data_IF_712683621115
#
_entry.id   IF_712683621115
#
_cell.length_a   1.000
_cell.length_b   1.000
_cell.length_c   1.000
_cell.angle_alpha   90.00
_cell.angle_beta   90.00
_cell.angle_gamma   90.00
#
_symmetry.space_group_name_H-M   'P 1'
#
loop_
_entity.id
_entity.type
_entity.pdbx_description
1 polymer ?
#
# COMPACT_ATOMS: atom_id res chain seq x y z
N UNK A 1 9.43 21.48 28.54
CA UNK A 1 9.83 20.28 27.27
C UNK A 1 10.52 20.26 26.20
N UNK A 2 11.06 19.05 26.27
CA UNK A 2 12.05 19.03 25.13
C UNK A 2 11.72 18.68 23.94
N UNK A 3 11.72 19.32 22.97
CA UNK A 3 11.78 19.18 21.51
C UNK A 3 11.39 17.78 21.21
N UNK A 4 10.31 17.01 20.29
CA UNK A 4 10.57 15.73 20.29
C UNK A 4 11.74 15.54 18.87
N UNK A 5 12.31 14.39 18.99
CA UNK A 5 13.33 14.34 17.79
C UNK A 5 13.06 14.75 16.30
N UNK A 6 14.03 15.05 15.37
CA UNK A 6 13.70 16.47 14.34
C UNK A 6 12.80 15.00 13.05
N UNK A 7 12.96 13.28 13.54
CA UNK A 7 12.13 12.90 12.69
C UNK A 7 11.00 12.44 13.14
N UNK A 8 10.55 12.68 13.95
CA UNK A 8 8.94 12.39 15.22
C UNK A 8 8.11 13.66 14.32
N UNK A 9 8.84 15.23 14.58
CA UNK A 9 8.49 15.98 14.09
C UNK A 9 8.33 16.50 12.07
N UNK A 10 9.14 15.52 11.41
CA UNK A 10 9.31 15.32 9.84
C UNK A 10 7.61 14.49 10.23
N UNK A 11 7.30 13.21 10.69
CA UNK A 11 6.29 12.62 10.41
C UNK A 11 4.82 13.62 10.60
N UNK A 12 4.92 13.89 11.88
CA UNK A 12 4.08 14.73 12.02
C UNK A 12 3.29 15.92 11.30
N UNK A 13 4.60 16.79 10.38
CA UNK A 13 4.15 17.60 9.97
C UNK A 13 3.64 17.40 8.83
N UNK A 14 3.90 15.69 7.90
CA UNK A 14 3.94 15.73 7.03
C UNK A 14 2.89 14.34 6.73
N UNK A 15 2.12 14.41 7.98
CA UNK A 15 1.28 13.18 8.48
C UNK A 15 0.24 13.43 7.07
N UNK A 16 -0.47 14.18 6.76
CA UNK A 16 -1.97 14.58 5.95
C UNK A 16 -0.97 14.75 3.85
N UNK A 17 0.41 15.07 4.03
CA UNK A 17 0.58 14.89 2.78
C UNK A 17 0.40 13.33 2.11
N UNK A 18 0.51 13.44 0.59
CA UNK A 18 -0.06 12.29 0.09
C UNK A 18 1.33 11.37 -0.39
N UNK A 19 2.22 12.31 -0.67
CA UNK A 19 3.96 12.07 -0.84
C UNK A 19 4.20 12.53 0.23
N UNK A 20 5.06 11.01 -0.32
CA UNK A 20 6.28 10.17 1.16
C UNK A 20 7.69 11.27 0.27
N UNK A 21 8.50 12.08 0.99
CA UNK A 21 9.91 12.23 0.50
C UNK A 21 10.71 11.42 0.20
N UNK A 22 10.69 11.34 -1.36
CA UNK A 22 12.28 10.03 -1.48
C UNK A 22 13.76 10.71 -1.63
N UNK A 23 14.25 11.07 -0.60
CA UNK A 23 15.80 11.13 -0.52
C UNK A 23 16.72 10.81 -1.82
N UNK A 24 16.11 9.56 -2.62
CA UNK A 24 16.89 10.10 -4.06
C UNK A 24 15.86 9.16 -4.72
N UNK A 25 16.37 9.45 -6.05
CA UNK A 25 15.87 9.73 -7.67
C UNK A 25 13.88 9.72 -8.14
N UNK A 26 14.53 11.15 -8.44
CA UNK A 26 13.73 11.87 -9.47
C UNK A 26 14.50 13.09 -9.80
N UNK A 27 14.44 12.97 -11.18
CA UNK A 27 15.14 14.41 -12.27
C UNK A 27 14.23 15.75 -11.40
N UNK A 28 13.62 16.46 -10.99
CA UNK A 28 12.73 17.36 -9.90
C UNK A 28 13.80 17.23 -8.88
N UNK A 29 14.14 16.47 -8.21
CA UNK A 29 15.03 16.27 -6.51
C UNK A 29 16.75 16.93 -7.19
N UNK A 30 16.86 16.35 -8.58
CA UNK A 30 18.11 17.04 -9.09
C UNK A 30 18.16 18.61 -9.34
N UNK A 31 17.12 19.00 -10.46
CA UNK A 31 17.10 20.83 -10.52
C UNK A 31 16.51 21.05 -9.42
N UNK A 32 16.23 20.91 -8.75
CA UNK A 32 15.66 21.54 -7.33
C UNK A 32 16.98 22.06 -6.33
N UNK A 33 18.06 20.94 -6.76
CA UNK A 33 19.05 21.07 -6.10
C UNK A 33 20.31 22.05 -7.06
N UNK A 34 20.48 21.63 -7.99
CA UNK A 34 21.17 22.26 -8.85
C UNK A 34 20.52 23.93 -9.01
N UNK A 35 19.58 24.48 -8.66
CA UNK A 35 19.01 25.99 -8.72
C UNK A 35 19.38 26.39 -7.39
N UNK A 36 18.85 25.46 -6.33
CA UNK A 36 19.64 25.91 -4.95
C UNK A 36 21.30 26.26 -4.97
N UNK A 37 22.34 25.62 -5.60
CA UNK A 37 23.29 25.94 -5.55
C UNK A 37 23.84 26.79 -6.23
N UNK A 38 23.32 26.70 -7.71
CA UNK A 38 23.70 27.69 -8.50
C UNK A 38 23.22 28.83 -9.12
N UNK A 39 21.56 29.27 -8.26
CA UNK A 39 20.66 30.04 -8.47
C UNK A 39 19.55 29.97 -7.56
N UNK A 40 20.15 30.25 -6.02
CA UNK A 40 19.30 30.36 -5.24
C UNK A 40 18.04 31.31 -5.47
N UNK A 41 18.33 33.10 -5.41
CA UNK A 41 17.23 33.68 -6.09
C UNK A 41 16.14 33.43 -6.82
N UNK A 42 16.44 32.53 -7.49
CA UNK A 42 15.78 31.95 -8.37
C UNK A 42 14.56 30.73 -8.11
N UNK A 43 15.10 30.24 -7.20
CA UNK A 43 14.21 29.16 -6.69
C UNK A 43 13.17 29.23 -6.62
N UNK A 44 12.28 29.79 -5.69
CA UNK A 44 10.89 30.92 -6.22
C UNK A 44 10.39 30.83 -7.59
N UNK A 45 10.87 31.34 -8.47
CA UNK A 45 10.31 31.37 -9.85
C UNK A 45 10.31 29.84 -10.71
N UNK A 46 10.90 29.04 -9.99
CA UNK A 46 11.37 27.20 -10.69
C UNK A 46 10.22 26.73 -9.58
N UNK A 47 9.80 26.40 -8.48
CA UNK A 47 8.92 26.05 -8.16
C UNK A 47 7.49 26.59 -7.33
N UNK A 48 6.70 25.46 -6.90
CA UNK A 48 5.26 25.87 -6.83
C UNK A 48 5.10 26.07 -5.79
N UNK A 49 6.15 26.49 -4.85
CA UNK A 49 5.79 26.79 -3.19
C UNK A 49 5.43 25.48 -2.34
N UNK A 50 4.97 25.90 -1.06
CA UNK A 50 4.18 25.22 -0.43
C UNK A 50 3.42 25.54 0.03
N UNK A 51 2.08 24.08 0.31
CA UNK A 51 0.80 24.62 1.28
C UNK A 51 0.99 23.74 2.49
N UNK A 52 0.59 25.31 3.72
CA UNK A 52 0.31 24.60 4.97
C UNK A 52 -1.29 24.44 5.56
N UNK A 53 -1.38 24.11 6.06
CA UNK A 53 -3.07 23.67 6.67
C UNK A 53 -2.17 24.26 8.03
N UNK A 54 -3.03 24.92 8.83
CA UNK A 54 -2.59 25.36 10.51
C UNK A 54 -4.10 25.35 11.20
N UNK A 55 -4.03 25.15 12.62
CA UNK A 55 -5.61 25.31 13.33
C UNK A 55 -5.38 27.02 13.72
N UNK A 56 -4.51 27.64 13.82
CA UNK A 56 -4.50 28.92 14.02
C UNK A 56 -2.99 29.78 13.40
N UNK A 57 -3.01 30.79 12.75
CA UNK A 57 -2.50 31.62 12.43
C UNK A 57 -2.44 32.49 13.28
N UNK A 58 -1.39 33.08 13.77
CA UNK A 58 -0.84 34.62 14.70
C UNK A 58 0.02 34.96 13.67
N UNK A 59 -0.19 36.25 12.94
CA UNK A 59 0.89 37.39 12.92
C UNK A 59 1.04 38.48 13.76
N UNK A 60 2.34 38.22 13.82
CA UNK A 60 3.54 38.99 14.95
C UNK A 60 3.80 40.06 13.58
N UNK A 61 3.11 41.03 13.75
CA UNK A 61 3.89 42.35 12.65
C UNK A 61 4.96 42.55 12.86
N UNK A 62 4.95 43.03 14.38
CA UNK A 62 6.44 44.00 15.25
C UNK A 62 7.55 42.90 14.71
N UNK A 63 7.58 41.67 14.37
CA UNK A 63 8.86 40.77 14.01
C UNK A 63 8.88 40.06 12.84
N UNK A 64 7.95 40.26 12.04
CA UNK A 64 7.53 39.73 11.30
C UNK A 64 7.30 38.17 10.78
N UNK A 65 6.79 37.75 11.92
CA UNK A 65 6.86 36.61 12.36
C UNK A 65 5.29 35.73 12.23
N UNK A 66 5.25 34.32 12.25
CA UNK A 66 4.23 33.79 11.89
C UNK A 66 4.33 32.65 12.56
N UNK A 67 2.61 32.33 13.79
CA UNK A 67 3.18 31.64 14.41
C UNK A 67 1.87 30.66 14.25
N UNK A 68 1.87 29.56 13.87
CA UNK A 68 1.41 28.29 13.77
C UNK A 68 0.63 27.32 14.05
N UNK A 69 -0.50 26.78 14.92
CA UNK A 69 -1.01 25.90 15.75
C UNK A 69 -1.25 24.56 15.44
N UNK A 70 -0.22 23.93 15.45
CA UNK A 70 -0.64 22.22 15.00
C UNK A 70 -0.60 22.11 13.21
N UNK A 71 0.67 22.96 12.95
CA UNK A 71 0.90 22.82 11.17
C UNK A 71 0.76 21.66 10.46
N UNK A 72 0.36 21.49 9.31
CA UNK A 72 0.51 20.36 8.04
C UNK A 72 0.48 20.59 7.02
N UNK A 73 1.81 20.20 6.35
CA UNK A 73 2.15 20.04 5.27
C UNK A 73 1.39 19.41 4.17
N UNK A 74 0.54 20.02 2.99
CA UNK A 74 0.10 19.25 2.17
C UNK A 74 0.66 19.08 1.28
N UNK A 75 1.17 20.34 0.57
CA UNK A 75 2.12 20.26 -0.65
C UNK A 75 3.39 20.17 -0.64
N UNK A 76 4.76 20.50 -1.18
CA UNK A 76 6.14 20.78 -1.44
C UNK A 76 7.05 19.49 -0.30
N UNK A 77 6.40 18.84 0.09
CA UNK A 77 7.24 18.47 0.98
C UNK A 77 8.63 17.75 0.03
N UNK A 78 8.97 17.46 -0.96
CA UNK A 78 10.07 17.27 -1.87
C UNK A 78 11.00 18.84 -1.30
N UNK A 79 9.83 20.03 -2.09
CA UNK A 79 10.88 21.04 -1.99
C UNK A 79 11.27 21.54 -0.25
N UNK A 80 10.31 21.39 0.23
CA UNK A 80 10.70 21.65 2.04
C UNK A 80 12.07 21.19 2.25
N UNK A 81 11.70 19.72 2.19
CA UNK A 81 12.66 18.68 2.08
C UNK A 81 14.31 18.96 2.02
N UNK A 82 14.33 19.25 0.20
CA UNK A 82 15.39 19.61 -0.57
C UNK A 82 16.03 21.22 0.09
N UNK A 83 15.05 22.17 0.34
CA UNK A 83 15.69 23.35 1.22
C UNK A 83 16.27 23.37 2.64
N UNK A 84 15.57 22.26 3.26
CA UNK A 84 15.83 21.71 4.63
C UNK A 84 17.39 20.89 4.50
N UNK A 85 17.81 20.02 3.60
CA UNK A 85 19.14 19.57 3.58
C UNK A 85 20.11 20.55 2.61
N UNK A 86 20.04 21.23 2.23
CA UNK A 86 20.78 22.35 1.23
C UNK A 86 20.98 23.80 1.77
N UNK A 87 20.07 24.34 2.90
CA UNK A 87 20.51 25.32 3.44
C UNK A 87 20.93 26.86 2.77
N UNK A 88 20.83 26.93 1.30
CA UNK A 88 21.12 28.44 1.16
C UNK A 88 20.74 29.45 2.15
N UNK A 89 21.48 30.65 2.38
CA UNK A 89 20.79 31.67 3.27
C UNK A 89 19.62 32.49 2.18
N UNK A 90 19.87 32.41 0.95
CA UNK A 90 19.31 33.69 0.29
C UNK A 90 18.22 32.94 -0.61
N UNK A 91 17.74 31.85 -0.57
CA UNK A 91 16.26 31.21 -1.35
C UNK A 91 15.03 31.41 -0.75
N UNK A 92 14.58 31.91 -1.46
CA UNK A 92 12.84 32.37 -0.99
C UNK A 92 11.68 31.30 -2.13
N UNK A 93 10.72 31.25 -1.18
CA UNK A 93 9.63 30.05 -1.64
C UNK A 93 8.22 30.62 -1.75
N UNK A 94 6.85 30.55 -2.17
CA UNK A 94 5.79 30.47 -1.49
C UNK A 94 5.17 29.79 -0.60
N UNK A 95 4.58 30.30 0.32
CA UNK A 95 4.11 29.51 1.29
C UNK A 95 2.53 30.12 1.02
N UNK A 96 1.62 29.19 0.79
CA UNK A 96 0.62 29.46 0.85
C UNK A 96 0.36 28.66 2.55
N UNK A 97 -0.42 29.70 3.14
CA UNK A 97 -0.87 29.29 4.70
C UNK A 97 -2.44 28.97 4.76
N UNK A 98 -2.97 28.26 5.28
CA UNK A 98 -4.70 28.10 5.20
C UNK A 98 -5.30 27.89 6.82
N UNK A 99 -5.84 28.50 6.95
CA UNK A 99 -6.43 28.69 8.82
C UNK A 99 -7.31 27.97 8.74
N UNK A 100 -7.86 26.61 8.95
CA UNK A 100 -8.91 25.31 9.23
C UNK A 100 -9.50 25.07 10.37
N UNK A 101 -9.24 26.33 11.27
CA UNK A 101 -9.64 25.83 12.81
C UNK A 101 -9.62 24.09 13.24
N UNK A 102 -10.20 24.04 13.93
CA UNK A 102 -10.12 22.36 14.65
C UNK A 102 -10.58 21.57 13.92
N UNK A 103 -8.99 20.71 13.38
CA UNK A 103 -8.46 19.37 12.55
C UNK A 103 -9.90 18.13 12.51
N UNK A 104 -10.21 18.18 13.85
CA UNK A 104 -10.91 17.11 13.98
C UNK A 104 -12.15 17.39 13.31
N UNK A 105 -12.70 18.44 13.56
CA UNK A 105 -14.43 18.96 12.77
C UNK A 105 -14.26 19.38 11.46
N UNK A 106 -13.33 19.91 11.08
CA UNK A 106 -13.17 20.19 9.14
C UNK A 106 -12.81 19.45 8.66
N UNK A 107 -12.80 18.30 8.83
CA UNK A 107 -12.38 16.68 7.62
C UNK A 107 -12.61 16.55 6.50
N UNK A 108 -13.75 16.84 5.87
CA UNK A 108 -14.48 16.93 4.82
C UNK A 108 -13.30 18.36 4.00
N UNK A 109 -13.39 19.97 4.65
CA UNK A 109 -13.06 20.89 4.13
C UNK A 109 -11.31 19.90 3.91
N UNK A 110 -10.84 19.30 4.79
CA UNK A 110 -9.24 19.01 4.62
C UNK A 110 -8.93 18.35 3.39
N UNK A 111 -10.31 17.63 3.19
CA UNK A 111 -9.63 16.09 2.35
C UNK A 111 -9.80 17.35 0.95
N UNK A 112 -11.04 17.86 1.34
CA UNK A 112 -11.56 18.51 -0.39
C UNK A 112 -10.30 19.58 -0.51
N UNK A 113 -9.52 20.23 0.27
CA UNK A 113 -8.33 20.68 -0.08
C UNK A 113 -7.19 20.10 -0.77
N UNK A 114 -6.90 19.20 -0.04
CA UNK A 114 -5.91 18.21 -0.11
C UNK A 114 -5.98 17.93 -1.77
N UNK A 115 -7.48 17.86 -1.98
CA UNK A 115 -7.96 16.94 -3.16
C UNK A 115 -7.67 17.80 -4.09
N UNK A 116 -7.97 19.13 -4.29
CA UNK A 116 -8.08 19.94 -4.88
C UNK A 116 -6.67 20.71 -5.35
N UNK A 117 -5.44 20.78 -4.33
CA UNK A 117 -4.29 20.62 -4.27
C UNK A 117 -3.64 19.70 -5.36
N UNK A 118 -3.78 18.75 -4.87
CA UNK A 118 -3.60 17.24 -5.53
C UNK A 118 -4.56 17.28 -7.59
N UNK A 119 -5.19 17.78 -7.88
CA UNK A 119 -5.86 17.87 -9.11
C UNK A 119 -4.93 18.93 -10.17
N UNK A 120 -3.99 19.48 -9.26
CA UNK A 120 -2.78 20.65 -9.94
C UNK A 120 -1.73 20.04 -10.88
N UNK A 121 -1.77 18.30 -9.71
CA UNK A 121 -0.42 17.38 -9.86
C UNK A 121 -0.93 16.08 -10.04
N UNK A 122 -1.00 15.42 -11.06
CA UNK A 122 -1.97 13.95 -10.95
C UNK A 122 -1.12 13.27 -10.17
N UNK A 123 -2.39 12.85 -8.92
CA UNK A 123 -1.43 11.94 -7.65
C UNK A 123 -2.71 10.63 -7.77
N UNK A 124 -2.00 9.71 -8.07
CA UNK A 124 -1.96 8.40 -8.33
C UNK A 124 -3.55 8.35 -7.10
N UNK A 125 -4.40 7.55 -7.46
CA UNK A 125 -5.27 6.77 -6.34
C UNK A 125 -5.65 6.27 -5.37
N UNK A 126 -4.14 5.85 -4.86
CA UNK A 126 -3.63 4.94 -4.12
C UNK A 126 -2.85 5.48 -3.16
N UNK A 127 -2.29 6.61 -3.68
CA UNK A 127 -1.65 7.90 -2.86
C UNK A 127 -2.74 8.44 -2.15
N UNK A 128 -4.22 8.87 -2.74
CA UNK A 128 -4.71 9.54 -1.91
C UNK A 128 -5.35 8.77 -1.09
N UNK A 129 -5.95 7.94 -0.90
CA UNK A 129 -6.63 6.54 -0.35
C UNK A 129 -5.46 6.43 0.93
N UNK A 130 -4.20 6.82 0.68
CA UNK A 130 -3.15 6.38 1.82
C UNK A 130 -3.62 6.66 3.34
N UNK A 131 -4.21 7.61 3.11
CA UNK A 131 -4.13 8.83 4.59
C UNK A 131 -5.56 8.14 5.05
N UNK A 132 -6.48 7.54 4.15
CA UNK A 132 -7.92 7.15 4.30
C UNK A 132 -8.17 6.25 6.51
N UNK A 133 -8.45 7.14 6.54
CA UNK A 133 -8.77 6.62 8.64
C UNK A 133 -8.60 4.96 8.75
N UNK A 134 -9.57 4.43 7.94
CA UNK A 134 -9.35 3.11 7.77
C UNK A 134 -8.15 2.13 7.58
N UNK A 135 -7.50 2.53 6.52
CA UNK A 135 -5.51 2.27 6.62
C UNK A 135 -4.75 2.80 7.48
N UNK A 136 -5.21 3.56 7.92
CA UNK A 136 -4.16 4.80 9.55
C UNK A 136 -4.57 3.60 10.98
N UNK A 137 -5.56 3.66 11.02
CA UNK A 137 -6.03 2.62 11.91
C UNK A 137 -5.80 1.07 11.54
N UNK A 138 -6.00 0.58 10.22
CA UNK A 138 -5.27 -1.03 9.94
C UNK A 138 -3.37 -0.95 10.19
N UNK A 139 -2.69 -0.01 10.18
CA UNK A 139 -1.69 0.11 10.01
C UNK A 139 -1.23 -0.07 11.61
N UNK A 140 -2.05 0.96 12.35
CA UNK A 140 -1.48 0.54 13.69
C UNK A 140 -1.75 -0.68 14.31
N UNK A 141 -2.74 -1.50 13.81
CA UNK A 141 -3.36 -2.29 14.66
C UNK A 141 -2.02 -3.59 13.97
N UNK A 142 -1.61 -3.88 12.69
CA UNK A 142 -1.04 -4.92 12.21
C UNK A 142 0.62 -4.60 12.82
N UNK A 143 1.04 -3.49 13.43
CA UNK A 143 2.00 -3.36 14.02
C UNK A 143 2.27 -4.44 15.45
N UNK A 144 0.93 -4.33 16.06
CA UNK A 144 1.12 -5.03 17.05
C UNK A 144 1.29 -6.33 16.73
N UNK A 145 0.49 -6.90 15.40
CA UNK A 145 0.52 -8.36 15.13
C UNK A 145 1.70 -8.46 14.85
N UNK A 146 2.78 -7.56 14.80
CA UNK A 146 4.43 -8.12 14.06
C UNK A 146 4.37 -7.94 12.68
N UNK A 147 3.43 -6.85 12.09
CA UNK A 147 3.69 -6.83 10.56
C UNK A 147 3.59 -5.08 10.59
N UNK A 148 4.50 -4.87 9.49
CA UNK A 148 4.13 -3.41 9.15
C UNK A 148 3.56 -2.88 7.47
N UNK A 149 2.70 -2.40 7.43
CA UNK A 149 1.69 -1.62 6.55
C UNK A 149 2.03 -0.94 5.72
N UNK A 150 2.71 -0.98 4.58
CA UNK A 150 2.95 -0.11 3.93
C UNK A 150 2.37 0.87 2.95
N UNK A 151 1.48 1.72 3.16
CA UNK A 151 0.22 2.46 3.18
C UNK A 151 0.89 3.26 1.77
N UNK A 152 1.80 3.85 2.13
CA UNK A 152 2.80 4.72 1.03
C UNK A 152 3.73 4.28 0.64
N UNK A 153 4.20 3.82 -0.74
CA UNK A 153 5.15 3.21 -1.14
C UNK A 153 6.68 3.21 -0.91
N UNK A 154 7.18 2.61 -0.39
CA UNK A 154 8.95 3.27 0.16
C UNK A 154 8.73 3.82 1.63
N UNK A 155 7.24 4.08 2.73
CA UNK A 155 7.52 4.77 3.87
C UNK A 155 7.96 3.78 4.62
N UNK A 156 8.44 2.67 4.83
CA UNK A 156 9.83 2.22 5.97
C UNK A 156 11.26 2.21 4.87
N UNK A 157 11.67 2.42 3.76
CA UNK A 157 13.00 2.30 3.45
C UNK A 157 13.90 2.87 4.39
N UNK A 158 14.01 3.85 4.60
CA UNK A 158 15.27 4.50 5.63
C UNK A 158 15.14 4.01 6.95
N UNK A 159 13.66 3.31 7.19
CA UNK A 159 13.63 3.06 8.66
C UNK A 159 14.28 1.61 8.68
N UNK A 160 13.84 0.68 7.65
CA UNK A 160 14.42 -0.83 7.17
C UNK A 160 16.15 -0.73 7.42
N UNK A 161 16.49 0.63 6.80
CA UNK A 161 18.34 0.91 6.94
C UNK A 161 18.73 1.02 7.93
N UNK A 162 17.92 1.04 8.78
CA UNK A 162 18.51 1.87 10.27
C UNK A 162 18.33 0.99 11.49
N UNK A 163 17.01 0.35 11.38
CA UNK A 163 16.16 -0.58 12.69
C UNK A 163 15.71 -1.77 12.09
N UNK A 164 16.74 -2.70 13.71
CA UNK A 164 16.87 -4.45 13.32
C UNK A 164 15.23 -4.08 13.74
N UNK A 165 14.18 -3.78 14.40
CA UNK A 165 13.21 -3.78 15.13
C UNK A 165 12.16 -3.92 13.18
N UNK A 166 11.98 -3.37 12.43
CA UNK A 166 11.24 -3.17 11.56
C UNK A 166 11.99 -4.50 10.72
N UNK A 167 13.47 -4.70 10.63
CA UNK A 167 13.85 -6.06 9.73
C UNK A 167 12.95 -6.78 10.14
N UNK A 168 12.82 -6.79 11.82
CA UNK A 168 12.14 -8.28 12.28
C UNK A 168 10.59 -8.51 12.00
N UNK A 169 9.63 -7.29 11.59
CA UNK A 169 8.64 -7.13 10.99
C UNK A 169 8.17 -7.57 9.83
N UNK A 170 7.41 -8.69 9.57
CA UNK A 170 7.06 -8.96 8.24
C UNK A 170 5.95 -7.57 7.19
N UNK A 171 6.55 -7.36 6.38
CA UNK A 171 6.38 -6.09 5.29
C UNK A 171 4.69 -6.53 5.07
N UNK A 172 3.62 -6.30 4.86
CA UNK A 172 2.46 -5.66 4.22
C UNK A 172 2.12 -4.54 3.26
N UNK A 173 2.03 -4.72 2.12
CA UNK A 173 2.05 -3.91 1.72
C UNK A 173 0.07 -3.43 0.72
N UNK A 174 -0.48 -2.38 0.86
CA UNK A 174 -1.55 -2.00 0.59
C UNK A 174 -1.87 -2.33 -0.89
N UNK A 175 -1.02 -2.90 -1.62
CA UNK A 175 -1.37 -3.04 -3.13
C UNK A 175 -1.48 -4.18 -3.06
N UNK A 176 -0.92 -5.29 -2.16
CA UNK A 176 -1.18 -6.72 -2.13
C UNK A 176 -1.79 -7.02 -1.08
N UNK A 177 -2.54 -6.22 -0.03
CA UNK A 177 -3.74 -6.13 0.74
C UNK A 177 -4.86 -6.11 0.06
N UNK A 178 -5.11 -5.48 -1.11
CA UNK A 178 -5.88 -4.81 -1.13
C UNK A 178 -6.31 -6.00 -2.53
N UNK A 179 -5.60 -6.37 -3.20
CA UNK A 179 -5.71 -7.53 -4.25
C UNK A 179 -5.73 -9.09 -3.58
N UNK A 180 -5.31 -9.34 -2.56
CA UNK A 180 -5.41 -10.76 -1.87
C UNK A 180 -7.12 -10.72 -1.23
N UNK A 181 -7.47 -9.47 -0.50
CA UNK A 181 -9.28 -9.15 -0.22
C UNK A 181 -9.89 -9.55 -1.45
N UNK A 182 -9.67 -8.38 -2.31
CA UNK A 182 -10.81 -8.19 -3.52
C UNK A 182 -10.80 -9.80 -4.37
N UNK A 183 -9.59 -10.93 -4.47
CA UNK A 183 -9.71 -12.14 -5.04
C UNK A 183 -10.75 -13.05 -3.92
N UNK A 184 -11.07 -12.81 -2.99
CA UNK A 184 -11.66 -13.29 -1.77
C UNK A 184 -13.20 -12.77 -1.82
N UNK A 185 -13.44 -11.76 -2.02
CA UNK A 185 -14.93 -11.02 -1.68
C UNK A 185 -14.86 -10.88 -2.82
N UNK A 186 -14.77 -10.58 -4.26
CA UNK A 186 -15.34 -10.75 -5.69
C UNK A 186 -14.97 -12.15 -6.29
N UNK A 187 -13.85 -11.81 -7.51
CA UNK A 187 -13.58 -12.83 -7.95
C UNK A 187 -11.81 -12.44 -8.72
N UNK A 188 -11.10 -13.15 -8.71
CA UNK A 188 -9.52 -13.02 -8.95
C UNK A 188 -8.93 -12.18 -9.68
N UNK A 189 -10.37 -12.01 -10.68
CA UNK A 189 -9.60 -11.11 -11.94
C UNK A 189 -9.53 -9.72 -11.78
N UNK A 190 -10.63 -9.47 -11.09
CA UNK A 190 -10.38 -8.21 -10.67
C UNK A 190 -9.10 -7.58 -9.61
N UNK A 191 -8.44 -8.96 -9.16
CA UNK A 191 -7.42 -8.49 -8.22
C UNK A 191 -6.07 -8.05 -9.29
N UNK A 192 -6.37 -8.01 -10.74
CA UNK A 192 -5.43 -7.91 -12.02
C UNK A 192 -5.85 -6.13 -12.23
N UNK A 193 -6.39 -5.71 -11.82
CA UNK A 193 -7.23 -4.64 -11.95
C UNK A 193 -6.21 -3.63 -12.31
N UNK A 194 -5.89 -2.18 -12.70
CA UNK A 194 -5.15 -1.50 -13.00
C UNK A 194 -4.91 -0.72 -10.98
N UNK A 195 -3.84 0.05 -10.85
CA UNK A 195 -3.63 0.38 -9.61
C UNK A 195 -4.43 1.50 -8.84
N UNK A 196 -4.57 2.29 -10.27
CA UNK A 196 -5.74 3.53 -9.73
C UNK A 196 -6.98 2.69 -9.85
N UNK A 197 -7.84 1.87 -10.32
CA UNK A 197 -8.92 1.54 -10.49
C UNK A 197 -9.10 0.69 -8.78
N UNK A 198 -8.37 -0.43 -8.57
CA UNK A 198 -8.05 -0.80 -7.34
C UNK A 198 -8.58 -0.19 -6.58
N UNK A 199 -7.72 1.44 -5.87
CA UNK A 199 -8.11 2.26 -4.65
C UNK A 199 -9.21 3.33 -5.66
N UNK A 200 -9.38 3.49 -6.69
CA UNK A 200 -10.90 4.26 -6.82
C UNK A 200 -11.83 3.44 -6.81
N UNK A 201 -12.54 2.41 -7.80
CA UNK A 201 -13.93 1.57 -8.22
C UNK A 201 -13.78 0.75 -6.69
N UNK A 202 -12.36 0.10 -6.41
CA UNK A 202 -12.50 -1.35 -5.73
C UNK A 202 -12.18 -1.31 -4.12
N UNK A 203 -12.22 0.45 -4.03
CA UNK A 203 -11.31 0.61 -2.51
C UNK A 203 -12.68 0.29 -1.20
N UNK A 204 -14.23 0.64 -1.38
CA UNK A 204 -14.52 0.36 -0.69
C UNK A 204 -15.47 -0.80 -0.50
N UNK A 205 -14.77 -1.99 -1.77
CA UNK A 205 -15.28 -3.30 -1.73
C UNK A 205 -14.57 -3.83 -0.53
N UNK A 206 -13.57 -3.43 -0.19
CA UNK A 206 -12.28 -4.18 0.48
C UNK A 206 -12.63 -3.74 1.49
N UNK A 207 -11.95 -2.17 2.24
CA UNK A 207 -11.97 -1.49 3.20
C UNK A 207 -13.45 -1.15 4.04
N UNK A 208 -14.01 -1.98 4.92
CA UNK A 208 -15.28 -1.96 5.49
C UNK A 208 -14.84 -1.48 7.17
N UNK A 209 -15.46 -0.84 7.77
CA UNK A 209 -15.90 -0.67 9.77
C UNK A 209 -16.02 -1.92 10.14
N UNK A 210 -16.87 -2.67 9.34
CA UNK A 210 -16.76 -4.22 9.93
C UNK A 210 -16.22 -5.26 10.25
N UNK A 211 -14.53 -5.11 9.11
CA UNK A 211 -13.58 -5.89 9.51
C UNK A 211 -12.95 -5.86 10.37
N UNK A 212 -12.52 -6.92 11.14
CA UNK A 212 -11.25 -6.94 11.67
C UNK A 212 -9.83 -6.72 11.23
N UNK A 213 -8.96 -6.78 11.75
CA UNK A 213 -7.26 -6.75 11.45
C UNK A 213 -6.64 -7.81 10.66
N UNK A 214 -7.83 -9.30 11.58
CA UNK A 214 -7.55 -10.54 11.00
C UNK A 214 -7.95 -11.07 9.62
N UNK A 215 -9.17 -10.06 9.27
CA UNK A 215 -9.92 -10.33 7.75
C UNK A 215 -9.46 -9.68 6.80
N UNK A 216 -8.30 -8.66 7.08
CA UNK A 216 -7.81 -8.25 5.94
C UNK A 216 -6.41 -9.13 5.75
N UNK A 217 -5.79 -9.17 7.35
CA UNK A 217 -4.29 -9.74 7.27
C UNK A 217 -4.08 -11.56 6.89
N UNK A 218 -4.90 -12.40 7.23
CA UNK A 218 -4.76 -13.63 6.47
C UNK A 218 -4.98 -14.15 5.32
N UNK A 219 -5.90 -13.58 4.31
CA UNK A 219 -6.05 -13.97 3.13
C UNK A 219 -4.22 -13.29 2.08
N UNK A 220 -3.90 -12.10 3.34
CA UNK A 220 -2.41 -11.78 2.72
C UNK A 220 -1.92 -12.53 3.32
N UNK A 221 -1.40 -13.41 4.61
CA UNK A 221 -0.58 -14.57 4.76
C UNK A 221 -0.76 -15.48 3.82
N UNK A 222 -1.73 -15.66 3.45
CA UNK A 222 -1.58 -17.28 2.61
C UNK A 222 -1.50 -17.14 1.21
N UNK A 223 -1.63 -15.55 0.90
CA UNK A 223 -0.69 -15.34 -0.66
C UNK A 223 0.27 -15.00 -0.53
N UNK A 224 1.79 -14.98 0.46
CA UNK A 224 2.26 -14.79 0.54
C UNK A 224 3.14 -16.07 0.42
N UNK A 225 2.50 -17.56 1.25
CA UNK A 225 3.20 -18.31 0.53
C UNK A 225 2.79 -18.97 -0.51
N UNK A 226 1.53 -18.80 -0.99
CA UNK A 226 1.40 -19.37 -2.09
C UNK A 226 2.33 -18.57 -3.37
N UNK A 227 2.58 -17.39 -2.77
CA UNK A 227 3.45 -16.56 -4.16
C UNK A 227 5.08 -17.21 -3.67
N UNK A 228 5.68 -17.19 -2.06
CA UNK A 228 6.82 -17.82 -2.50
C UNK A 228 6.83 -19.39 -2.92
N UNK A 229 5.83 -20.14 -2.94
CA UNK A 229 5.86 -21.35 -3.43
C UNK A 229 6.01 -21.43 -5.01
N UNK A 230 5.52 -20.21 -5.52
CA UNK A 230 5.40 -20.35 -6.89
C UNK A 230 6.47 -19.56 -7.57
N UNK A 231 7.24 -18.84 -6.72
CA UNK A 231 8.07 -18.32 -6.95
C UNK A 231 9.27 -19.78 -7.12
N UNK A 232 9.29 -20.70 -6.77
CA UNK A 232 10.79 -21.30 -6.55
C UNK A 232 9.98 -22.84 -7.52
N UNK A 233 8.74 -22.74 -7.55
CA UNK A 233 8.20 -24.09 -8.75
C UNK A 233 8.71 -23.86 -10.28
N UNK A 234 8.60 -25.03 -10.71
CA UNK A 234 8.73 -24.78 -12.11
C UNK A 234 9.96 -24.06 -12.90
N UNK A 235 11.01 -23.09 -12.06
CA UNK A 235 12.00 -22.05 -12.75
C UNK A 235 11.27 -20.89 -13.65
N UNK A 236 11.98 -20.51 -13.78
CA UNK A 236 12.04 -18.95 -14.12
C UNK A 236 10.93 -18.61 -15.44
N UNK A 237 10.77 -19.36 -16.02
CA UNK A 237 10.31 -18.97 -17.65
C UNK A 237 8.33 -19.37 -16.33
N UNK A 238 7.87 -19.34 -15.19
CA UNK A 238 6.69 -19.48 -15.21
C UNK A 238 6.44 -18.84 -13.75
N UNK A 239 7.75 -17.79 -13.89
CA UNK A 239 7.60 -16.65 -12.53
C UNK A 239 6.20 -16.22 -12.22
N UNK A 240 6.04 -15.18 -13.37
CA UNK A 240 5.15 -14.45 -14.43
C UNK A 240 3.77 -15.26 -14.14
N UNK A 241 3.42 -16.10 -14.43
CA UNK A 241 2.78 -17.04 -14.43
C UNK A 241 1.90 -17.19 -13.27
N UNK A 242 2.97 -17.63 -12.65
CA UNK A 242 2.26 -18.25 -11.24
C UNK A 242 2.38 -16.79 -9.99
N UNK A 243 3.03 -16.03 -10.64
CA UNK A 243 2.34 -14.18 -9.50
C UNK A 243 0.99 -14.22 -10.37
N UNK A 244 0.44 -14.81 -11.18
CA UNK A 244 -1.04 -14.49 -11.65
C UNK A 244 -1.89 -14.84 -11.06
N UNK A 245 -1.32 -16.78 -11.45
CA UNK A 245 -1.96 -17.22 -10.49
C UNK A 245 -2.53 -17.28 -9.15
N UNK A 246 -1.78 -17.02 -8.40
CA UNK A 246 -1.55 -17.27 -7.10
C UNK A 246 -2.83 -16.76 -6.61
N UNK A 247 -3.43 -15.64 -6.79
CA UNK A 247 -4.94 -15.07 -6.54
C UNK A 247 -6.24 -15.75 -7.08
N UNK A 248 -5.83 -16.69 -7.80
CA UNK A 248 -6.72 -17.71 -8.46
C UNK A 248 -6.62 -18.64 -7.41
N UNK A 249 -5.38 -19.41 -6.87
CA UNK A 249 -4.90 -20.25 -6.28
C UNK A 249 -5.56 -20.02 -4.67
N UNK A 250 -5.41 -18.51 -4.31
CA UNK A 250 -6.00 -17.89 -3.04
C UNK A 250 -7.70 -17.82 -2.92
N UNK A 251 -8.29 -17.98 -4.02
CA UNK A 251 -9.31 -17.83 -4.09
C UNK A 251 -10.24 -19.43 -3.46
N UNK A 252 -9.37 -20.40 -4.66
CA UNK A 252 -9.93 -21.84 -4.87
C UNK A 252 -9.37 -22.60 -3.35
N UNK A 253 -8.90 -21.69 -2.53
CA UNK A 253 -8.37 -22.13 -1.31
C UNK A 253 -9.55 -21.93 -0.07
N UNK A 254 -9.84 -20.54 -0.48
CA UNK A 254 -10.65 -20.16 0.00
C UNK A 254 -12.69 -20.41 0.00
N UNK A 255 -12.63 -20.83 -1.00
CA UNK A 255 -14.12 -21.62 -1.49
C UNK A 255 -13.80 -22.73 -1.02
N UNK A 256 -13.42 -23.62 -0.50
CA UNK A 256 -13.23 -24.69 -0.04
C UNK A 256 -12.42 -25.26 1.51
N UNK A 257 -11.79 -23.89 1.84
CA UNK A 257 -11.56 -24.39 3.38
C UNK A 257 -12.34 -23.28 4.39
N UNK A 258 -13.57 -24.02 5.04
CA UNK A 258 -14.52 -23.04 5.70
C UNK A 258 -14.14 -22.38 6.61
N UNK A 259 -12.42 -22.90 7.45
CA UNK A 259 -12.11 -22.18 8.69
C UNK A 259 -11.52 -20.76 7.86
N UNK A 260 -11.77 -20.62 7.05
CA UNK A 260 -11.49 -18.97 6.61
C UNK A 260 -12.94 -18.37 6.42
N UNK A 261 -13.94 -19.18 6.74
CA UNK A 261 -14.96 -18.15 6.51
C UNK A 261 -15.32 -17.94 7.88
N UNK A 262 -14.64 -18.24 9.52
CA UNK A 262 -15.28 -18.46 10.57
C UNK A 262 -14.18 -17.39 11.68
N UNK A 263 -14.89 -16.54 11.45
CA UNK A 263 -13.88 -15.52 12.14
C UNK A 263 -13.43 -15.63 13.45
N UNK A 264 -13.80 -16.54 14.18
CA UNK A 264 -13.45 -17.01 15.44
C UNK A 264 -12.05 -17.39 15.25
N UNK A 265 -12.70 -18.76 14.24
CA UNK A 265 -10.88 -19.36 13.75
C UNK A 265 -9.79 -19.09 13.34
N UNK A 266 -10.08 -17.94 12.95
CA UNK A 266 -8.87 -16.65 12.57
C UNK A 266 -8.09 -16.17 13.42
N UNK A 267 -8.43 -15.92 14.31
CA UNK A 267 -7.46 -15.67 15.75
C UNK A 267 -6.07 -17.26 15.66
N UNK A 268 -6.78 -18.35 16.12
CA UNK A 268 -6.38 -19.50 16.30
C UNK A 268 -5.34 -19.76 14.76
N UNK A 269 -5.86 -19.80 13.89
CA UNK A 269 -5.28 -19.56 12.42
C UNK A 269 -3.83 -18.92 12.30
N UNK A 270 -4.34 -17.66 12.87
CA UNK A 270 -3.10 -16.78 12.92
C UNK A 270 -2.16 -17.24 13.67
N UNK A 271 -2.15 -17.59 14.86
CA UNK A 271 -1.54 -18.18 15.74
C UNK A 271 -0.68 -19.50 15.35
N UNK A 272 -1.21 -20.50 14.28
CA UNK A 272 -1.05 -21.36 13.89
C UNK A 272 0.02 -21.13 12.42
N UNK A 273 0.27 -20.17 11.59
CA UNK A 273 0.73 -20.14 10.71
C UNK A 273 1.91 -18.99 11.38
N UNK A 274 1.87 -18.11 12.30
CA UNK A 274 3.04 -17.63 12.90
C UNK A 274 4.19 -18.48 13.87
N UNK A 275 3.64 -19.47 13.71
CA UNK A 275 4.40 -20.52 14.73
C UNK A 275 5.76 -20.94 13.76
N UNK A 276 6.77 -21.27 14.56
CA UNK A 276 7.76 -21.24 14.21
C UNK A 276 7.93 -23.03 13.64
N UNK A 277 7.37 -23.99 14.38
CA UNK A 277 6.63 -25.19 13.58
C UNK A 277 5.77 -25.22 12.78
N UNK A 278 5.08 -24.61 12.37
CA UNK A 278 4.12 -24.53 11.28
C UNK A 278 4.57 -24.74 10.11
N UNK A 279 4.53 -25.60 9.36
CA UNK A 279 5.05 -26.13 7.38
C UNK A 279 3.75 -26.29 6.65
N UNK A 280 3.59 -25.17 6.06
CA UNK A 280 2.66 -25.02 5.09
C UNK A 280 2.70 -25.76 3.94
N UNK A 281 1.71 -26.97 3.95
CA UNK A 281 1.75 -27.97 2.78
C UNK A 281 1.94 -27.34 1.32
N UNK A 282 2.63 -27.32 1.01
CA UNK A 282 2.66 -26.79 -1.00
C UNK A 282 2.64 -27.73 -1.61
N UNK A 283 1.84 -29.02 -1.47
CA UNK A 283 1.34 -29.88 -2.47
C UNK A 283 0.13 -29.67 -3.11
N UNK A 284 -0.83 -29.11 -2.23
CA UNK A 284 -2.35 -28.93 -2.80
C UNK A 284 -1.82 -27.81 -3.65
N UNK A 285 -1.09 -26.63 -3.45
CA UNK A 285 -0.53 -25.56 -4.24
C UNK A 285 0.04 -25.63 -5.53
N UNK A 286 0.97 -26.66 -5.76
CA UNK A 286 1.62 -26.57 -6.85
C UNK A 286 0.81 -27.38 -7.56
N UNK A 287 -0.08 -28.53 -7.26
CA UNK A 287 -1.52 -29.28 -8.24
C UNK A 287 -2.26 -28.01 -9.14
N UNK A 288 -2.58 -27.08 -7.54
CA UNK A 288 -3.61 -26.08 -8.29
C UNK A 288 -2.77 -25.36 -9.48
N UNK A 289 -1.86 -24.91 -9.19
CA UNK A 289 -0.66 -24.09 -10.39
C UNK A 289 -0.72 -25.20 -11.88
N UNK A 290 -0.68 -26.45 -11.43
CA UNK A 290 -0.31 -27.14 -12.48
C UNK A 290 -1.58 -27.31 -13.47
N UNK A 291 -2.90 -27.45 -12.86
CA UNK A 291 -4.25 -27.42 -13.20
C UNK A 291 -4.50 -25.74 -13.91
N UNK A 292 -4.33 -24.52 -13.51
CA UNK A 292 -4.16 -23.32 -14.16
C UNK A 292 -3.59 -23.21 -15.16
N UNK A 293 -2.19 -23.96 -15.12
CA UNK A 293 -1.22 -23.76 -16.40
C UNK A 293 -2.21 -24.69 -17.26
N UNK A 294 -2.43 -25.67 -17.17
CA UNK A 294 -2.65 -26.37 -18.42
C UNK A 294 -4.16 -25.86 -18.71
N UNK A 295 -5.22 -24.98 -18.05
CA UNK A 295 -6.16 -24.45 -18.82
C UNK A 295 -5.87 -23.30 -19.76
N UNK A 296 -4.56 -22.65 -19.13
CA UNK A 296 -4.00 -21.36 -19.91
C UNK A 296 -3.45 -22.16 -21.44
N UNK A 297 -2.64 -23.53 -21.23
CA UNK A 297 -2.08 -24.10 -22.07
C UNK A 297 -3.35 -23.93 -23.57
N UNK A 298 -4.60 -24.12 -22.50
CA UNK A 298 -5.38 -25.09 -23.30
C UNK A 298 -6.32 -23.76 -24.01
N UNK A 299 -5.95 -22.60 -23.70
CA UNK A 299 -6.67 -21.82 -23.96
C UNK A 299 -6.53 -20.58 -25.39
N UNK A 300 -7.54 -19.88 -25.69
CA UNK A 300 -7.22 -18.84 -26.65
C UNK A 300 -6.28 -17.89 -26.56
N UNK A 301 -5.04 -18.06 -25.24
CA UNK A 301 -4.68 -16.77 -24.70
C UNK A 301 -3.09 -17.22 -24.85
N UNK A 302 -2.53 -19.02 -25.50
CA UNK A 302 -1.44 -19.23 -24.96
C UNK A 302 -0.49 -18.66 -25.92
N UNK A 303 -0.38 -18.19 -27.37
CA UNK A 303 0.38 -17.93 -27.75
C UNK A 303 -0.03 -16.23 -28.31
N UNK A 304 -0.49 -15.23 -27.32
CA UNK A 304 -0.56 -14.25 -27.47
C UNK A 304 0.04 -13.15 -26.69
N UNK A 305 0.88 -11.80 -27.12
CA UNK A 305 1.56 -11.18 -26.35
C UNK A 305 1.39 -10.70 -24.69
N UNK A 306 0.43 -10.52 -24.63
CA UNK A 306 -0.42 -10.24 -23.40
C UNK A 306 -1.26 -11.21 -22.57
N UNK A 307 -0.86 -12.36 -23.31
CA UNK A 307 -2.58 -13.90 -23.20
C UNK A 307 -2.00 -13.91 -21.96
N UNK A 308 -1.38 -13.91 -21.19
CA UNK A 308 -1.04 -14.48 -19.45
C UNK A 308 -2.00 -13.39 -18.79
N UNK A 309 -1.67 -12.70 -18.93
CA UNK A 309 -2.46 -11.29 -18.50
C UNK A 309 -3.79 -11.42 -18.81
N UNK A 310 -4.33 -11.22 -20.01
CA UNK A 310 -5.49 -11.40 -20.91
C UNK A 310 -6.38 -12.75 -20.33
N UNK A 311 -5.69 -13.93 -20.02
CA UNK A 311 -6.47 -14.89 -19.31
C UNK A 311 -6.89 -14.78 -18.09
N UNK A 312 -6.25 -14.05 -17.04
CA UNK A 312 -5.66 -14.13 -15.93
C UNK A 312 -6.92 -12.37 -15.33
N UNK A 313 -7.02 -11.80 -16.50
CA UNK A 313 -8.19 -10.06 -16.15
C UNK A 313 -9.62 -11.09 -17.01
N UNK A 314 -9.53 -11.94 -18.05
CA UNK A 314 -10.77 -12.67 -18.57
C UNK A 314 -11.92 -13.18 -17.22
N UNK A 315 -13.10 -12.31 -16.82
CA UNK A 315 -14.25 -12.84 -15.86
C UNK A 315 -14.69 -13.92 -15.44
N UNK A 316 -14.67 -15.22 -16.79
CA UNK A 316 -15.00 -16.43 -16.85
C UNK A 316 -13.70 -17.26 -16.21
N UNK A 317 -12.21 -16.48 -16.65
CA UNK A 317 -11.23 -17.73 -16.16
C UNK A 317 -11.18 -18.57 -14.82
N UNK A 318 -11.79 -17.90 -13.63
CA UNK A 318 -12.15 -18.39 -12.15
C UNK A 318 -13.34 -19.61 -12.80
N UNK A 319 -14.30 -19.74 -13.19
CA UNK A 319 -14.93 -20.49 -13.15
C UNK A 319 -14.66 -21.86 -13.92
N UNK A 320 -13.39 -21.56 -14.93
CA UNK A 320 -13.09 -22.72 -15.72
C UNK A 320 -11.79 -23.87 -14.54
N UNK A 321 -11.05 -22.74 -13.96
CA UNK A 321 -10.23 -23.08 -12.85
C UNK A 321 -11.04 -23.68 -11.91
N UNK A 322 -12.06 -23.35 -11.21
CA UNK A 322 -12.75 -23.76 -9.92
C UNK A 322 -13.49 -25.41 -10.24
N UNK A 323 -14.01 -25.26 -11.98
CA UNK A 323 -14.69 -26.58 -11.93
C UNK A 323 -13.75 -27.73 -12.45
N UNK A 324 -12.30 -27.07 -12.89
CA UNK A 324 -11.34 -27.81 -12.62
C UNK A 324 -10.65 -28.51 -11.72
N UNK A 325 -10.75 -28.33 -10.39
CA UNK A 325 -10.34 -28.64 -9.38
C UNK A 325 -10.94 -30.21 -9.05
N UNK A 326 -10.59 -31.54 -9.21
CA UNK A 326 -10.66 -32.53 -8.37
C UNK A 326 -11.58 -32.73 -6.71
N UNK A 327 -11.94 -33.35 -6.74
CA UNK A 327 -12.65 -34.14 -5.25
C UNK A 327 -11.66 -34.16 -4.22
N UNK A 328 -10.82 -35.12 -4.51
CA UNK A 328 -9.19 -35.20 -3.66
C UNK A 328 -8.69 -33.72 -3.20
N UNK A 329 -8.59 -33.23 -4.56
CA UNK A 329 -7.56 -31.78 -3.83
C UNK A 329 -8.58 -30.73 -3.14
N UNK A 330 -9.91 -30.64 -3.24
CA UNK A 330 -10.65 -29.96 -2.23
C UNK A 330 -10.68 -30.51 -0.94
N UNK A 331 -10.44 -31.71 -0.53
CA UNK A 331 -10.53 -32.55 0.52
C UNK A 331 -8.72 -32.37 1.21
N UNK A 332 -8.34 -32.16 0.26
CA UNK A 332 -6.32 -32.04 1.18
C UNK A 332 -6.60 -30.29 1.21
N UNK A 333 -7.08 -29.36 0.47
CA UNK A 333 -7.40 -28.05 0.45
C UNK A 333 -7.91 -27.61 2.07
N UNK A 334 -9.38 -28.66 2.45
CA UNK A 334 -10.25 -28.71 3.42
C UNK A 334 -9.11 -28.55 4.64
N UNK A 335 -8.24 -29.49 4.30
CA UNK A 335 -7.20 -29.71 6.13
C UNK A 335 -5.43 -29.25 5.29
N UNK A 336 -6.01 -27.66 4.86
CA UNK A 336 -4.26 -27.55 4.70
C UNK A 336 -4.29 -26.92 5.50
N UNK A 337 -4.56 -26.20 6.84
CA UNK A 337 -3.71 -25.66 8.17
C UNK A 337 -3.96 -26.85 9.04
N UNK A 338 -4.23 -28.11 9.04
CA UNK A 338 -4.28 -29.08 10.43
C UNK A 338 -3.35 -29.86 10.32
N UNK A 339 -2.27 -29.06 10.80
CA UNK A 339 -1.21 -29.96 10.95
C UNK A 339 -1.32 -30.79 12.24
#
# INVERSE_FOLDING_TARGET
MALPPAKQIQEKLFSRNVRIFYSESKKPNKAMKDTLAEQPQNFWYFNNGITILSEKVTLLKEDKKIILKNPQIINGCQTISTIGENRPSDSCLFAKIVEIGDSLINQELIDGIIEANNRQTPVDERMLKSNHPLQVRLQRHLETLGYYFERKEGQFREERAKSSRINALKCVKNIDLIKCNLAIIKLPHTSHAHEDDLFSSHFSDVFKDKKTPLDYLIPYIIWDYISRIGKNYRGEKRKRFHKLASFHVLRVIYDHCSDLNNNLKLNELFKKLNSKSFEFNESPVKQLFDIIYKKYEKSKFVDVDSGQRDFFKHKDTYKVVSESVPAYLKREIENLFEN
#
